data_IF_017193562964
#
_entry.id   IF_017193562964
#
_cell.length_a   1.000
_cell.length_b   1.000
_cell.length_c   1.000
_cell.angle_alpha   90.00
_cell.angle_beta   90.00
_cell.angle_gamma   90.00
#
_symmetry.space_group_name_H-M   'P 1'
#
loop_
_entity.id
_entity.type
_entity.pdbx_description
1 polymer ?
#
# COMPACT_ATOMS: atom_id res chain seq x y z
N UNK A 1 8.98 -7.20 -11.83
CA UNK A 1 8.15 -8.01 -10.95
C UNK A 1 8.64 -8.54 -9.52
N UNK A 2 9.48 -8.29 -9.07
CA UNK A 2 10.46 -8.66 -7.70
C UNK A 2 10.00 -7.69 -6.87
N UNK A 3 9.53 -6.46 -7.23
CA UNK A 3 9.26 -4.80 -6.38
C UNK A 3 7.87 -4.88 -6.11
N UNK A 4 6.64 -5.74 -6.92
CA UNK A 4 5.56 -5.26 -6.90
C UNK A 4 4.94 -5.86 -5.53
N UNK A 5 5.43 -7.02 -5.17
CA UNK A 5 5.05 -7.66 -3.91
C UNK A 5 5.40 -6.49 -2.59
N UNK A 6 6.53 -6.30 -2.64
CA UNK A 6 6.80 -4.94 -1.80
C UNK A 6 6.04 -3.99 -1.73
N UNK A 7 5.93 -3.55 -2.58
CA UNK A 7 5.16 -1.74 -3.45
C UNK A 7 3.83 -2.20 -3.04
N UNK A 8 3.43 -3.39 -2.86
CA UNK A 8 1.97 -3.55 -2.48
C UNK A 8 1.72 -3.50 -0.80
N UNK A 9 2.91 -4.29 -0.45
CA UNK A 9 2.35 -4.14 1.34
C UNK A 9 3.26 -3.03 2.26
N UNK A 10 3.74 -2.40 1.25
CA UNK A 10 4.25 -0.97 1.32
C UNK A 10 3.09 0.27 1.51
N UNK A 11 2.43 0.49 0.64
CA UNK A 11 1.30 1.24 0.22
C UNK A 11 0.11 1.10 0.94
N UNK A 12 -0.34 -0.87 1.82
CA UNK A 12 -0.72 -0.96 2.19
C UNK A 12 -0.41 -0.62 3.52
N UNK A 13 0.18 -0.28 4.23
CA UNK A 13 0.77 0.31 5.34
C UNK A 13 0.57 1.82 5.32
N UNK A 14 0.78 2.18 4.18
CA UNK A 14 0.87 3.70 4.08
C UNK A 14 -0.48 4.26 4.04
N UNK A 15 -1.54 3.72 3.56
CA UNK A 15 -2.86 4.15 3.25
C UNK A 15 -3.89 2.78 2.73
N UNK A 16 -3.49 1.43 3.15
CA UNK A 16 -4.91 0.67 3.03
C UNK A 16 -5.86 0.79 3.78
N UNK A 17 -7.06 -0.68 3.71
CA UNK A 17 -8.15 0.30 4.04
C UNK A 17 -8.55 0.11 5.67
N UNK A 18 -7.22 -0.54 6.74
CA UNK A 18 -7.57 -0.57 7.76
C UNK A 18 -7.41 0.89 8.20
N UNK A 19 -7.90 1.05 9.63
CA UNK A 19 -7.93 2.21 10.17
C UNK A 19 -6.51 2.71 10.80
N UNK A 20 -5.34 1.59 11.48
CA UNK A 20 -4.06 1.91 11.53
C UNK A 20 -3.00 1.92 10.76
N UNK A 21 -3.92 1.72 9.19
CA UNK A 21 -2.32 2.83 8.26
C UNK A 21 -2.29 4.09 8.20
N UNK A 22 -1.11 4.42 8.36
CA UNK A 22 0.12 5.62 8.76
C UNK A 22 -0.99 6.76 8.06
N UNK A 23 -1.44 6.62 6.88
CA UNK A 23 -1.66 7.86 6.79
C UNK A 23 -3.38 8.39 7.59
N UNK A 24 -4.03 6.90 8.07
CA UNK A 24 -5.84 7.11 8.41
C UNK A 24 -5.01 7.77 10.29
N UNK A 25 -4.02 7.33 10.77
CA UNK A 25 -3.76 7.78 11.42
C UNK A 25 -3.69 8.75 12.23
N UNK A 26 -2.24 9.71 10.75
CA UNK A 26 -2.21 10.63 11.15
C UNK A 26 -2.93 12.29 10.74
N UNK A 27 -3.35 11.84 9.21
CA UNK A 27 -4.20 12.91 8.55
C UNK A 27 -5.66 13.20 9.48
N UNK A 28 -6.42 11.61 9.55
CA UNK A 28 -7.83 11.49 9.99
C UNK A 28 -7.67 11.30 11.32
N UNK A 29 -7.13 10.10 12.02
CA UNK A 29 -7.60 10.07 13.51
C UNK A 29 -6.82 11.33 14.58
N UNK A 30 -5.42 11.49 14.34
CA UNK A 30 -4.54 12.67 15.18
C UNK A 30 -5.06 14.09 14.87
N UNK A 31 -5.29 14.66 13.59
CA UNK A 31 -5.18 15.77 13.19
C UNK A 31 -6.77 16.01 12.80
N UNK A 32 -7.80 15.01 12.69
CA UNK A 32 -9.00 15.09 11.72
C UNK A 32 -9.44 16.27 10.69
N UNK A 33 -8.29 15.76 9.49
CA UNK A 33 -8.24 17.09 8.53
C UNK A 33 -8.77 16.22 7.46
N UNK A 34 -9.15 15.37 7.29
CA UNK A 34 -9.69 14.32 6.18
C UNK A 34 -10.57 13.44 6.89
N UNK A 35 -11.56 12.76 6.23
CA UNK A 35 -12.46 12.67 6.65
C UNK A 35 -12.53 10.79 6.11
N UNK A 36 -11.48 10.95 4.57
CA UNK A 36 -11.05 9.84 3.52
C UNK A 36 -9.71 10.18 3.37
N UNK A 37 -8.95 9.25 3.05
CA UNK A 37 -7.97 9.54 2.85
C UNK A 37 -7.15 7.98 2.82
N UNK A 38 -6.99 7.64 1.26
CA UNK A 38 -6.30 5.92 0.83
C UNK A 38 -5.12 6.21 0.37
N UNK A 39 -4.18 4.90 0.08
CA UNK A 39 -3.17 4.89 -0.65
C UNK A 39 -3.71 3.57 -1.36
N UNK A 40 -3.65 3.25 -2.66
CA UNK A 40 -3.74 2.56 -3.62
C UNK A 40 -2.80 1.89 -4.79
N UNK A 41 -2.58 0.77 -5.02
CA UNK A 41 -1.46 0.34 -6.25
C UNK A 41 -2.09 -0.21 -7.24
N UNK A 42 -2.15 0.26 -7.86
CA UNK A 42 -2.42 -0.83 -9.37
C UNK A 42 -1.64 -1.31 -10.48
N UNK A 43 -1.61 -2.17 -10.18
CA UNK A 43 -0.26 -3.46 -11.02
C UNK A 43 -1.23 -3.07 -12.57
N UNK A 44 -0.04 -2.85 -13.00
CA UNK A 44 -0.37 -3.01 -15.07
C UNK A 44 1.17 -4.24 -15.52
N UNK A 45 1.27 -4.77 -16.58
CA UNK A 45 1.96 -5.67 -17.54
C UNK A 45 3.21 -5.36 -17.36
N UNK A 46 3.71 -3.81 -17.89
CA UNK A 46 4.77 -3.32 -17.84
C UNK A 46 5.02 -2.43 -17.02
N UNK A 47 4.11 -1.86 -16.43
CA UNK A 47 3.95 -0.82 -15.14
C UNK A 47 3.01 -0.79 -13.87
N UNK A 48 3.06 0.62 -13.12
CA UNK A 48 2.15 0.43 -11.87
C UNK A 48 1.96 1.52 -11.53
N UNK A 49 0.62 1.93 -10.85
CA UNK A 49 0.28 2.96 -10.42
C UNK A 49 -0.17 3.11 -9.23
N UNK A 50 0.83 4.29 -7.87
CA UNK A 50 0.47 4.42 -6.66
C UNK A 50 -0.17 5.48 -6.12
N UNK A 51 -1.19 5.78 -6.16
CA UNK A 51 -2.28 7.08 -6.02
C UNK A 51 -2.78 6.97 -4.06
N UNK A 52 -2.68 8.53 -3.90
CA UNK A 52 -2.52 9.00 -2.48
C UNK A 52 -3.92 9.69 -3.23
N UNK A 53 -4.96 9.42 -2.76
CA UNK A 53 -6.34 10.42 -2.46
C UNK A 53 -6.77 10.85 -1.34
N UNK A 54 -6.96 12.02 -1.18
CA UNK A 54 -7.84 12.60 0.32
C UNK A 54 -8.66 13.76 -0.43
N UNK A 55 -10.14 13.71 0.89
CA UNK A 55 -10.37 14.92 1.21
C UNK A 55 -10.32 15.63 1.97
N UNK A 56 -10.13 16.96 2.11
CA UNK A 56 -10.26 17.78 3.02
C UNK A 56 -10.65 19.68 2.85
N UNK A 57 -11.66 19.79 4.10
CA UNK A 57 -11.93 21.68 4.01
C UNK A 57 -10.73 22.32 2.93
N UNK A 58 -11.46 23.46 2.71
CA UNK A 58 -10.53 24.41 2.26
C UNK A 58 -9.99 25.18 3.06
N UNK A 59 -8.71 25.24 2.84
CA UNK A 59 -7.33 25.49 4.34
C UNK A 59 -6.75 24.25 4.39
N UNK A 60 -7.04 23.16 4.77
CA UNK A 60 -6.30 22.31 5.33
C UNK A 60 -5.88 21.38 4.26
N UNK A 61 -5.80 21.73 3.13
CA UNK A 61 -4.89 21.03 1.99
C UNK A 61 -3.56 20.74 2.25
N UNK A 62 -2.84 22.13 2.89
CA UNK A 62 -1.42 21.80 2.86
C UNK A 62 -0.93 21.33 4.09
N UNK A 63 -1.50 21.62 4.61
CA UNK A 63 -1.30 20.97 6.03
C UNK A 63 -1.67 19.25 5.53
N UNK A 64 -2.26 18.70 5.32
CA UNK A 64 -2.61 17.12 4.73
C UNK A 64 -0.96 16.77 3.81
N UNK A 65 -1.01 17.62 2.56
CA UNK A 65 0.01 17.48 2.07
C UNK A 65 1.25 17.08 2.78
N UNK A 66 1.75 18.31 4.06
CA UNK A 66 3.21 18.02 4.38
C UNK A 66 3.01 16.54 5.60
N UNK A 67 1.58 16.14 6.20
CA UNK A 67 1.76 14.86 6.81
C UNK A 67 1.95 14.05 5.87
N UNK A 68 1.43 13.68 4.53
CA UNK A 68 1.72 12.87 3.59
C UNK A 68 2.89 12.64 3.55
N UNK A 69 3.76 14.15 2.75
CA UNK A 69 5.02 14.00 2.82
C UNK A 69 6.34 13.39 3.83
N UNK A 70 5.55 13.91 5.12
CA UNK A 70 6.18 13.27 6.44
C UNK A 70 6.12 11.79 6.74
N UNK A 71 5.26 11.13 6.14
CA UNK A 71 5.37 9.29 6.60
C UNK A 71 5.94 9.27 4.99
N UNK A 72 5.45 9.88 3.91
CA UNK A 72 6.17 9.02 2.55
C UNK A 72 7.80 9.32 2.96
N UNK A 73 8.60 10.50 3.40
CA UNK A 73 9.65 10.40 3.90
C UNK A 73 10.59 9.19 4.84
N UNK A 74 9.61 9.25 6.06
CA UNK A 74 9.74 7.69 7.36
C UNK A 74 10.51 6.34 6.77
N UNK A 75 8.96 6.43 5.32
CA UNK A 75 8.75 4.85 4.83
C UNK A 75 10.08 4.59 4.08
N UNK A 76 10.95 6.06 2.84
CA UNK A 76 12.24 6.04 2.53
C UNK A 76 13.13 5.74 3.41
N UNK A 77 13.26 6.41 4.43
CA UNK A 77 14.54 6.70 4.90
C UNK A 77 14.72 5.58 6.34
N UNK A 78 13.66 5.22 6.53
CA UNK A 78 13.78 4.45 8.23
C UNK A 78 12.91 3.04 8.16
N UNK A 79 13.81 2.05 7.91
CA UNK A 79 13.38 0.81 7.85
C UNK A 79 12.41 0.61 8.79
N UNK A 80 11.25 -0.54 9.12
CA UNK A 80 10.27 -0.65 10.09
C UNK A 80 10.49 -1.63 11.14
N UNK A 81 10.09 -1.66 12.03
CA UNK A 81 11.06 -2.61 13.54
C UNK A 81 10.88 -3.49 13.05
N UNK A 82 11.19 -4.86 13.39
CA UNK A 82 10.57 -6.26 13.27
C UNK A 82 9.17 -6.79 13.70
N UNK A 83 8.53 -5.74 15.23
CA UNK A 83 7.33 -5.93 15.07
C UNK A 83 6.35 -4.92 14.19
N UNK A 84 6.34 -3.95 13.52
CA UNK A 84 5.83 -3.50 12.63
C UNK A 84 5.53 -3.85 11.85
N UNK A 85 6.67 -4.47 11.03
CA UNK A 85 7.02 -5.49 9.45
C UNK A 85 6.17 -7.19 10.03
N UNK A 86 5.92 -7.20 10.97
CA UNK A 86 5.37 -8.44 11.57
C UNK A 86 4.11 -7.96 11.53
N UNK A 87 3.85 -7.28 12.12
CA UNK A 87 2.24 -7.25 12.12
C UNK A 87 1.62 -6.46 11.18
N UNK A 88 2.20 -5.96 10.05
CA UNK A 88 1.64 -5.36 8.46
C UNK A 88 1.77 -6.52 7.80
N UNK A 89 2.74 -7.55 8.07
CA UNK A 89 2.41 -8.65 6.93
C UNK A 89 1.39 -9.81 7.71
N UNK A 90 0.88 -9.76 8.74
CA UNK A 90 -0.28 -9.92 9.59
C UNK A 90 -1.11 -10.14 8.91
N UNK A 91 -1.45 -8.70 8.90
CA UNK A 91 -2.45 -7.69 8.50
C UNK A 91 -2.94 -7.65 6.89
N UNK A 92 -1.47 -7.89 6.33
CA UNK A 92 -1.69 -8.22 4.93
C UNK A 92 -2.61 -9.49 4.27
N UNK A 93 -1.98 -10.29 4.98
CA UNK A 93 -2.34 -12.02 4.80
C UNK A 93 -3.99 -12.22 5.45
N UNK A 94 -4.38 -11.65 6.60
CA UNK A 94 -5.70 -11.47 6.82
C UNK A 94 -6.58 -10.54 5.67
N UNK A 95 -5.90 -9.91 5.10
CA UNK A 95 -6.80 -8.69 3.64
C UNK A 95 -6.94 -10.45 2.74
N UNK A 96 -5.90 -10.22 2.38
CA UNK A 96 -6.02 -11.56 0.93
C UNK A 96 -6.82 -12.14 0.87
N UNK A 97 -6.78 -13.53 2.88
CA UNK A 97 -7.57 -14.64 3.00
C UNK A 97 -8.94 -13.89 2.65
N UNK A 98 -9.54 -13.11 3.34
CA UNK A 98 -10.46 -12.41 3.19
C UNK A 98 -11.45 -12.39 2.14
N UNK A 99 -10.18 -11.32 0.85
CA UNK A 99 -10.54 -11.26 -0.44
C UNK A 99 -11.00 -12.67 -1.48
N UNK A 100 -9.97 -13.64 -1.10
CA UNK A 100 -10.10 -14.88 -1.47
C UNK A 100 -11.12 -15.52 -1.28
N UNK A 101 -12.17 -15.25 -0.28
CA UNK A 101 -13.30 -15.75 -0.31
C UNK A 101 -13.89 -15.55 -1.29
N UNK A 102 -13.87 -14.59 -1.61
CA UNK A 102 -14.86 -14.22 -3.29
C UNK A 102 -14.64 -15.32 -4.48
N UNK A 103 -15.48 -16.83 -4.38
CA UNK A 103 -15.01 -17.18 -5.76
C UNK A 103 -14.91 -16.44 -7.34
N UNK A 104 -15.26 -15.59 -7.45
CA UNK A 104 -15.69 -14.60 -7.81
C UNK A 104 -13.98 -13.35 -8.36
N UNK A 105 -13.76 -13.20 -7.25
CA UNK A 105 -12.53 -12.22 -7.12
C UNK A 105 -11.53 -13.72 -7.48
N UNK A 106 -11.09 -14.47 -7.36
CA UNK A 106 -10.20 -15.48 -7.11
C UNK A 106 -10.25 -15.86 -8.61
N UNK A 107 -11.34 -15.88 -9.02
CA UNK A 107 -11.18 -16.84 -10.95
C UNK A 107 -10.93 -15.28 -11.53
N UNK A 108 -10.91 -14.07 -11.30
CA UNK A 108 -10.66 -13.11 -11.99
C UNK A 108 -9.14 -12.65 -11.81
N UNK A 109 -8.77 -13.26 -10.83
CA UNK A 109 -7.32 -12.73 -9.96
C UNK A 109 -6.58 -13.73 -11.04
N UNK A 110 -6.69 -14.92 -10.76
CA UNK A 110 -6.33 -16.23 -11.22
C UNK A 110 -6.19 -16.35 -12.90
N UNK A 111 -7.20 -15.78 -13.90
CA UNK A 111 -7.24 -15.85 -14.64
C UNK A 111 -6.36 -14.21 -15.20
N UNK A 112 -6.62 -13.71 -14.41
CA UNK A 112 -5.33 -12.00 -14.73
C UNK A 112 -4.00 -12.77 -14.83
N UNK A 113 -3.83 -13.13 -14.07
CA UNK A 113 -2.10 -13.94 -13.39
C UNK A 113 -1.82 -14.82 -14.36
N UNK A 114 -2.76 -15.74 -14.89
CA UNK A 114 -2.52 -16.78 -15.97
C UNK A 114 -2.01 -16.16 -17.74
N UNK A 115 -3.07 -15.03 -17.55
CA UNK A 115 -3.15 -14.16 -19.41
C UNK A 115 -1.22 -13.23 -18.92
N UNK A 116 -0.78 -13.23 -17.92
CA UNK A 116 0.04 -12.13 -17.96
C UNK A 116 1.80 -13.01 -17.43
N UNK A 117 1.50 -13.84 -17.18
CA UNK A 117 2.65 -14.63 -16.24
C UNK A 117 2.66 -16.55 -16.68
N UNK A 118 1.53 -16.77 -17.42
CA UNK A 118 1.70 -18.19 -18.13
C UNK A 118 1.62 -19.04 -16.23
N UNK A 119 1.09 -18.33 -15.40
CA UNK A 119 1.23 -18.91 -14.10
C UNK A 119 0.19 -18.89 -12.68
N UNK A 120 -0.19 -19.49 -12.11
CA UNK A 120 -1.12 -19.05 -10.78
C UNK A 120 -0.49 -19.43 -9.86
N UNK A 121 0.13 -18.88 -8.88
CA UNK A 121 0.58 -18.86 -7.47
C UNK A 121 -0.73 -19.40 -6.92
N UNK A 122 -0.59 -20.61 -5.95
CA UNK A 122 -1.73 -20.77 -4.84
C UNK A 122 -1.63 -19.58 -3.63
N UNK A 123 -2.64 -19.37 -3.06
CA UNK A 123 -2.64 -18.52 -1.64
C UNK A 123 -1.73 -19.16 -0.89
N UNK A 124 -1.22 -20.09 -0.51
CA UNK A 124 -0.08 -21.15 0.49
C UNK A 124 1.29 -19.86 -0.01
N UNK A 125 0.96 -19.48 -1.14
CA UNK A 125 2.62 -19.30 -1.87
C UNK A 125 2.56 -18.15 -2.01
N UNK A 126 1.77 -17.31 -2.19
CA UNK A 126 1.64 -15.88 -1.74
C UNK A 126 1.57 -15.88 -0.53
N UNK A 127 1.06 -16.23 0.50
CA UNK A 127 1.25 -15.71 1.44
C UNK A 127 2.87 -16.30 2.50
N UNK A 128 3.51 -17.15 1.48
CA UNK A 128 5.29 -17.35 1.86
C UNK A 128 5.68 -16.60 1.19
N UNK A 129 5.70 -15.92 0.11
CA UNK A 129 6.08 -14.85 -0.29
C UNK A 129 5.95 -13.50 0.57
N UNK A 130 4.89 -13.12 1.50
CA UNK A 130 4.83 -12.05 1.83
C UNK A 130 5.19 -12.57 3.19
N UNK A 131 5.62 -13.44 3.68
CA UNK A 131 6.38 -14.13 4.77
C UNK A 131 7.77 -13.48 4.69
N UNK A 132 8.54 -13.70 3.37
CA UNK A 132 9.61 -13.72 3.12
C UNK A 132 10.07 -11.85 3.06
N UNK A 133 9.24 -11.22 2.88
CA UNK A 133 9.77 -9.64 2.79
C UNK A 133 10.25 -9.38 3.69
N UNK A 134 11.83 -8.58 3.51
CA UNK A 134 12.44 -7.65 4.56
C UNK A 134 11.97 -5.99 4.63
N UNK A 135 12.31 -5.58 5.83
CA UNK A 135 11.91 -4.17 6.01
C UNK A 135 13.05 -3.26 5.06
N UNK A 136 14.20 -3.71 4.49
CA UNK A 136 15.11 -3.35 3.76
C UNK A 136 14.61 -3.45 2.47
N UNK A 137 13.54 -4.35 1.94
CA UNK A 137 12.89 -4.29 0.62
C UNK A 137 11.95 -3.28 0.46
N UNK A 138 11.14 -3.18 2.03
CA UNK A 138 10.24 -2.05 1.97
C UNK A 138 10.64 -0.78 1.33
N UNK A 139 12.10 -0.60 2.16
CA UNK A 139 12.50 0.73 2.28
C UNK A 139 12.97 1.21 0.82
N UNK A 140 13.11 0.43 -0.10
CA UNK A 140 14.11 0.48 -1.18
C UNK A 140 13.03 0.71 -1.53
N UNK A 141 11.97 0.31 -2.36
CA UNK A 141 10.78 -0.05 -3.11
C UNK A 141 9.64 1.51 -2.93
N UNK A 142 10.43 2.13 -1.72
CA UNK A 142 9.30 3.48 -1.09
C UNK A 142 10.17 4.61 -1.43
N UNK A 143 11.60 4.35 -1.64
CA UNK A 143 12.62 5.35 -2.05
C UNK A 143 12.44 5.61 -3.59
N UNK A 144 12.56 4.12 -4.62
CA UNK A 144 12.46 4.22 -5.90
C UNK A 144 10.73 4.89 -6.29
N UNK A 145 9.80 4.85 -5.35
CA UNK A 145 8.40 4.80 -6.20
C UNK A 145 8.16 5.88 -5.38
N UNK A 146 7.97 6.55 -3.70
CA UNK A 146 7.68 7.58 -3.42
C UNK A 146 8.52 9.07 -3.53
N UNK A 147 10.15 8.95 -4.13
CA UNK A 147 11.08 10.22 -4.53
C UNK A 147 10.28 11.13 -4.99
N UNK A 148 8.97 10.73 -5.99
CA UNK A 148 8.86 11.47 -7.54
C UNK A 148 7.36 11.62 -7.93
N UNK A 149 6.88 11.68 -6.62
CA UNK A 149 5.05 11.64 -6.77
C UNK A 149 5.02 12.99 -7.51
N UNK A 150 3.80 13.15 -8.45
CA UNK A 150 2.66 14.25 -9.15
C UNK A 150 1.94 15.09 -8.25
N UNK A 151 1.84 15.83 -7.89
CA UNK A 151 0.47 16.49 -7.36
C UNK A 151 -1.00 16.65 -8.02
N UNK A 152 -2.04 16.24 -8.04
CA UNK A 152 -3.30 17.00 -8.71
C UNK A 152 -4.43 17.83 -7.39
N UNK A 153 -4.41 18.87 -7.55
CA UNK A 153 -5.57 19.70 -6.30
C UNK A 153 -6.48 20.09 -7.19
N UNK A 154 -7.68 19.78 -7.19
CA UNK A 154 -9.28 19.51 -7.34
C UNK A 154 -9.76 20.81 -6.70
N UNK A 155 -10.62 22.14 -6.92
CA UNK A 155 -10.92 22.36 -6.24
C UNK A 155 -12.48 22.73 -6.69
#
# INVERSE_FOLDING_TARGET
>A
EEKRLPLALVTNILGGPCANSLLNVVVREKNGLSYNIEASYTPYSDTGIVAIYFSSENGNTAQCIDLIEGELRKLRTTPLSARQLSMAKKQFIAQLAISSESNEGYMLGAGKSFLTHDDVDTMEQVYAKVRSLTAVQLTEVAEEVFSGMSRLIYK
#
